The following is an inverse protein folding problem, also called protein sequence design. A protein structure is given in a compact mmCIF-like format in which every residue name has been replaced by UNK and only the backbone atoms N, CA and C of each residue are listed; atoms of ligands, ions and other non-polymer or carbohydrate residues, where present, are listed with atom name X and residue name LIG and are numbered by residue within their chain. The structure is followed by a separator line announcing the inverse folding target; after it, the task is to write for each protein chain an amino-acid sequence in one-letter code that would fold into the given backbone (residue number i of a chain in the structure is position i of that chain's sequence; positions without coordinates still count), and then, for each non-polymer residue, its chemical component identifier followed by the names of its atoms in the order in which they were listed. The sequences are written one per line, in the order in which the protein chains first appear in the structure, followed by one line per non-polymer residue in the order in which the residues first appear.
data_IF_911681077158
#
_entry.id   IF_911681077158
#
_cell.length_a   1.000
_cell.length_b   1.000
_cell.length_c   1.000
_cell.angle_alpha   90.00
_cell.angle_beta   90.00
_cell.angle_gamma   90.00
#
_symmetry.space_group_name_H-M   'P 1'
#
loop_
_entity.id
_entity.type
_entity.pdbx_description
1 polymer ?
#
# COMPACT_ATOMS: atom_id res chain seq x y z
N UNK A 1 102.76 18.51 -20.30
CA UNK A 1 102.58 16.99 -20.13
C UNK A 1 102.00 16.61 -18.47
N UNK A 2 100.59 17.19 -18.50
CA UNK A 2 99.05 16.79 -19.28
C UNK A 2 98.95 15.15 -19.13
N UNK A 3 98.41 14.71 -18.49
CA UNK A 3 97.44 13.91 -18.83
C UNK A 3 96.41 14.17 -17.03
N UNK A 4 95.13 13.94 -17.57
CA UNK A 4 94.27 15.02 -16.63
C UNK A 4 93.03 13.50 -16.54
N UNK A 5 93.17 12.90 -15.34
CA UNK A 5 92.25 12.21 -14.39
C UNK A 5 91.08 12.77 -14.64
N UNK A 6 90.19 12.30 -15.54
CA UNK A 6 88.75 12.17 -15.91
C UNK A 6 87.98 11.67 -14.99
N UNK A 7 87.49 12.22 -13.75
CA UNK A 7 86.28 11.27 -13.17
C UNK A 7 84.96 10.82 -13.66
N UNK A 8 84.85 9.63 -13.85
CA UNK A 8 83.73 8.78 -14.00
C UNK A 8 82.67 9.53 -13.49
N UNK A 9 81.39 9.94 -14.23
CA UNK A 9 80.58 10.27 -13.55
C UNK A 9 79.48 9.73 -13.40
N UNK A 10 79.14 8.67 -12.21
CA UNK A 10 78.52 7.65 -12.02
C UNK A 10 76.66 8.73 -11.72
N UNK A 11 75.98 8.48 -12.51
CA UNK A 11 74.48 8.96 -12.04
C UNK A 11 74.11 9.03 -10.33
N UNK A 12 73.68 9.71 -9.96
CA UNK A 12 73.21 9.94 -8.22
C UNK A 12 71.83 8.82 -8.28
N UNK A 13 72.31 7.80 -8.07
CA UNK A 13 71.21 6.70 -7.47
C UNK A 13 70.18 7.49 -6.10
N UNK A 14 69.11 7.89 -6.08
CA UNK A 14 68.44 8.67 -5.17
C UNK A 14 68.29 7.47 -4.53
N UNK A 15 68.27 6.94 -3.28
CA UNK A 15 68.18 6.16 -2.72
C UNK A 15 66.46 6.02 -2.16
N UNK A 16 65.51 5.70 -3.01
CA UNK A 16 64.32 5.85 -2.67
C UNK A 16 64.18 5.27 -1.05
N UNK A 17 63.44 5.81 0.07
CA UNK A 17 63.21 5.30 0.96
C UNK A 17 63.07 4.03 1.48
N UNK A 18 64.29 3.01 1.97
CA UNK A 18 64.12 1.39 1.80
C UNK A 18 62.49 0.96 2.59
N UNK A 19 61.81 1.87 3.71
CA UNK A 19 60.73 1.60 4.05
C UNK A 19 59.57 1.74 3.69
N UNK A 20 59.55 3.47 2.12
CA UNK A 20 58.97 3.18 1.24
C UNK A 20 58.50 2.06 0.60
N UNK A 21 59.63 1.79 -0.19
CA UNK A 21 59.30 0.45 -1.13
C UNK A 21 59.51 -0.65 -0.29
N UNK A 22 59.27 -0.63 0.60
CA UNK A 22 58.96 -2.36 1.50
C UNK A 22 57.11 -2.40 1.81
N UNK A 23 56.88 -1.11 2.37
CA UNK A 23 55.48 -1.08 2.83
C UNK A 23 54.54 -0.35 1.01
N UNK A 24 55.24 0.03 0.24
CA UNK A 24 54.54 -0.52 -1.04
C UNK A 24 54.37 -1.99 -1.42
N UNK A 25 55.43 -2.72 -1.41
CA UNK A 25 55.97 -4.20 -1.77
C UNK A 25 54.68 -4.49 -0.57
N UNK A 26 54.74 -4.56 0.36
CA UNK A 26 53.54 -5.30 0.66
C UNK A 26 52.21 -5.04 1.00
N UNK A 27 52.24 -2.92 0.33
CA UNK A 27 51.10 -3.26 -0.39
C UNK A 27 50.44 -3.72 -1.27
N UNK A 28 51.22 -3.90 -2.21
CA UNK A 28 51.20 -4.17 -3.52
C UNK A 28 50.58 -5.90 -3.71
N UNK A 29 51.73 -6.74 -2.74
CA UNK A 29 51.89 -8.27 -2.80
C UNK A 29 50.25 -8.46 -1.91
N UNK A 30 49.71 -7.37 -0.99
CA UNK A 30 48.31 -7.44 -0.04
C UNK A 30 47.30 -7.27 -1.61
N UNK A 31 47.27 -6.72 -2.77
CA UNK A 31 46.66 -6.23 -3.62
C UNK A 31 46.07 -6.72 -4.89
N UNK A 32 48.19 -7.78 -5.09
CA UNK A 32 47.33 -9.01 -5.82
C UNK A 32 46.90 -9.68 -5.26
N UNK A 33 47.18 -10.12 -3.44
CA UNK A 33 46.21 -11.47 -3.07
C UNK A 33 45.30 -11.41 -3.09
N UNK A 34 44.67 -9.88 -2.36
CA UNK A 34 43.17 -9.40 -2.07
C UNK A 34 42.37 -8.28 -2.55
N UNK A 35 43.01 -8.03 -4.01
CA UNK A 35 42.39 -6.82 -4.78
C UNK A 35 41.12 -7.40 -5.05
N UNK A 36 40.59 -8.29 -5.58
CA UNK A 36 39.44 -8.81 -5.92
C UNK A 36 38.20 -8.66 -4.74
N UNK A 37 38.35 -8.76 -3.31
CA UNK A 37 37.61 -8.42 -2.45
C UNK A 37 37.76 -7.11 -1.77
N UNK A 38 38.65 -6.45 -2.82
CA UNK A 38 38.45 -4.68 -2.66
C UNK A 38 37.58 -4.40 -3.67
N UNK A 39 37.43 -5.07 -4.95
CA UNK A 39 36.70 -4.65 -6.27
C UNK A 39 35.07 -5.12 -5.51
N UNK A 40 35.16 -6.17 -4.86
CA UNK A 40 34.12 -7.19 -4.51
C UNK A 40 33.47 -5.55 -3.34
N UNK A 41 34.20 -5.71 -2.23
CA UNK A 41 33.76 -5.28 -1.59
C UNK A 41 33.11 -3.08 -1.98
N UNK A 42 33.24 -2.57 -3.14
CA UNK A 42 33.10 -1.79 -3.39
C UNK A 42 31.62 -2.26 -4.14
N UNK A 43 31.66 -3.02 -5.06
CA UNK A 43 30.33 -3.27 -5.55
C UNK A 43 29.08 -3.71 -5.03
N UNK A 44 29.75 -4.65 -4.15
CA UNK A 44 28.92 -4.46 -2.62
C UNK A 44 28.19 -3.78 -1.62
N UNK A 45 29.22 -2.03 -1.64
CA UNK A 45 28.94 -1.00 -1.07
C UNK A 45 27.90 0.00 -1.82
N UNK A 46 28.31 -0.32 -3.13
CA UNK A 46 27.52 0.42 -4.25
C UNK A 46 26.47 -0.25 -4.16
N UNK A 47 26.23 -2.00 -4.60
CA UNK A 47 24.69 -2.37 -4.13
C UNK A 47 24.00 -2.37 -3.01
N UNK A 48 24.62 -1.83 -1.95
CA UNK A 48 23.86 -1.58 -0.99
C UNK A 48 23.28 -0.18 -1.04
N UNK A 49 23.96 0.56 -1.40
CA UNK A 49 23.80 2.44 -1.62
C UNK A 49 22.37 2.18 -2.35
N UNK A 50 22.91 1.78 -3.33
CA UNK A 50 21.63 1.99 -4.47
C UNK A 50 20.22 1.08 -4.07
N UNK A 51 20.12 -0.41 -3.42
CA UNK A 51 19.06 -1.01 -2.77
C UNK A 51 18.14 -0.62 -1.68
N UNK A 52 19.39 0.15 -0.79
CA UNK A 52 19.00 0.70 0.80
C UNK A 52 19.06 2.36 0.90
N UNK A 53 19.15 2.77 -0.11
CA UNK A 53 19.23 4.57 -0.65
C UNK A 53 17.68 4.90 0.01
N UNK A 54 16.35 4.13 -0.80
CA UNK A 54 15.24 4.35 -0.23
C UNK A 54 14.61 4.45 1.25
N UNK A 55 15.55 3.38 1.43
CA UNK A 55 15.31 2.59 2.87
C UNK A 55 16.02 3.74 4.21
N UNK A 56 16.84 4.00 3.76
CA UNK A 56 18.06 4.99 4.52
C UNK A 56 17.50 6.63 4.69
N UNK A 57 16.88 7.02 3.44
CA UNK A 57 16.19 8.32 3.64
C UNK A 57 15.34 8.55 4.17
N UNK A 58 14.27 7.29 4.02
CA UNK A 58 12.78 7.22 4.85
C UNK A 58 13.01 7.52 6.33
N UNK A 59 14.48 6.81 6.84
CA UNK A 59 15.10 6.34 8.13
C UNK A 59 15.12 7.86 8.89
N UNK A 60 15.80 8.58 7.57
CA UNK A 60 16.49 9.91 8.02
C UNK A 60 15.66 10.99 8.18
N UNK A 61 14.68 10.74 7.37
CA UNK A 61 13.43 11.81 7.08
C UNK A 61 12.84 11.46 8.34
N UNK A 62 12.48 10.13 9.16
CA UNK A 62 11.75 9.99 10.43
C UNK A 62 12.47 10.78 11.34
N UNK A 63 13.89 10.09 11.68
CA UNK A 63 14.79 10.60 12.54
C UNK A 63 14.87 12.61 12.51
N UNK A 64 14.68 12.95 11.20
CA UNK A 64 14.41 14.21 11.26
C UNK A 64 13.00 14.90 11.96
N UNK A 65 11.56 14.32 11.39
CA UNK A 65 10.49 14.49 11.59
C UNK A 65 10.65 14.35 13.72
N UNK A 66 11.51 13.25 13.61
CA UNK A 66 11.41 12.89 15.66
C UNK A 66 12.25 14.09 16.44
N UNK A 67 13.55 14.81 15.58
CA UNK A 67 14.20 15.88 16.18
C UNK A 67 13.21 17.35 16.30
N UNK A 68 12.59 17.58 15.10
CA UNK A 68 11.75 18.62 15.13
C UNK A 68 10.40 18.47 15.75
N UNK A 69 9.72 16.73 15.97
CA UNK A 69 9.15 16.72 17.25
C UNK A 69 9.31 16.86 18.42
N UNK A 70 10.52 16.90 18.43
CA UNK A 70 10.68 17.26 20.49
C UNK A 70 11.39 18.76 20.19
N UNK A 71 11.43 19.73 18.97
CA UNK A 71 11.23 20.87 19.46
C UNK A 71 9.35 20.86 19.01
N UNK A 72 8.84 21.12 19.67
CA UNK A 72 7.13 21.48 19.57
C UNK A 72 7.27 23.19 19.43
N UNK A 73 6.43 23.15 17.93
CA UNK A 73 6.00 24.93 17.57
C UNK A 73 5.02 24.57 17.49
N UNK A 74 4.09 25.71 18.42
CA UNK A 74 3.01 26.02 18.48
C UNK A 74 2.00 26.05 17.12
N UNK A 75 2.46 27.19 16.38
CA UNK A 75 2.43 27.43 14.69
C UNK A 75 2.04 26.27 13.75
N UNK A 76 3.07 25.16 13.93
CA UNK A 76 2.95 23.67 13.44
C UNK A 76 1.35 22.86 13.47
N UNK A 77 1.42 22.89 14.83
CA UNK A 77 0.14 22.02 15.82
C UNK A 77 -0.98 22.96 15.10
N UNK A 78 -0.81 24.43 15.05
CA UNK A 78 -2.42 24.94 14.09
C UNK A 78 -2.26 24.48 12.63
N UNK A 79 -1.45 24.86 11.85
CA UNK A 79 -1.84 24.11 10.63
C UNK A 79 -1.63 23.01 10.80
N UNK A 80 -1.72 21.49 11.11
CA UNK A 80 -2.06 20.63 11.46
C UNK A 80 -3.52 20.15 11.42
N UNK A 81 -3.80 21.45 12.59
CA UNK A 81 -5.20 21.04 12.77
C UNK A 81 -5.82 21.67 11.59
N UNK A 82 -5.85 23.19 10.78
CA UNK A 82 -6.14 23.28 9.78
C UNK A 82 -6.38 22.47 8.51
N UNK A 83 -5.08 21.73 7.96
CA UNK A 83 -5.43 20.49 7.01
C UNK A 83 -6.33 19.51 7.75
N UNK A 84 -6.69 19.26 9.06
CA UNK A 84 -7.06 17.68 9.23
C UNK A 84 -8.70 18.57 8.77
N UNK A 85 -8.80 19.46 9.53
CA UNK A 85 -10.26 20.11 8.99
C UNK A 85 -10.88 20.30 7.66
N UNK A 86 -9.91 20.47 7.22
CA UNK A 86 -10.02 21.03 5.50
C UNK A 86 -10.16 19.45 4.94
N UNK A 87 -9.36 18.96 5.12
CA UNK A 87 -9.50 17.36 4.82
C UNK A 87 -10.77 16.85 5.24
N UNK A 88 -11.33 17.04 6.39
CA UNK A 88 -12.92 16.47 6.89
C UNK A 88 -13.60 17.36 6.03
N UNK A 89 -13.64 19.28 5.69
CA UNK A 89 -14.97 19.05 4.83
C UNK A 89 -14.63 18.75 3.33
N UNK A 90 -13.78 18.34 2.88
CA UNK A 90 -13.63 18.09 1.41
C UNK A 90 -14.16 16.46 1.37
N UNK A 91 -14.03 15.80 2.63
CA UNK A 91 -15.06 14.40 3.10
C UNK A 91 -16.39 14.35 2.82
N UNK A 92 -16.89 15.38 3.84
CA UNK A 92 -18.45 15.93 4.00
C UNK A 92 -19.10 16.25 2.40
N UNK A 93 -18.32 17.23 1.70
CA UNK A 93 -18.74 17.56 0.17
C UNK A 93 -18.93 16.36 -0.57
N UNK A 94 -17.89 15.79 -0.60
CA UNK A 94 -17.66 14.38 -1.35
C UNK A 94 -19.13 13.17 -0.61
N UNK A 95 -19.32 13.15 0.20
CA UNK A 95 -20.34 12.77 0.96
C UNK A 95 -21.92 13.34 0.68
N UNK A 96 -22.35 14.53 0.54
CA UNK A 96 -23.02 15.32 0.71
C UNK A 96 -23.40 15.10 -1.26
N UNK A 97 -22.39 15.22 -2.00
CA UNK A 97 -22.46 15.46 -3.33
C UNK A 97 -22.96 13.98 -3.88
N UNK A 98 -22.23 12.64 -3.13
CA UNK A 98 -23.05 11.20 -3.31
C UNK A 98 -24.52 11.41 -3.51
N UNK A 99 -24.91 11.44 -1.88
CA UNK A 99 -26.34 11.57 -0.97
C UNK A 99 -27.31 12.56 -2.16
N UNK A 100 -26.46 13.72 -2.57
CA UNK A 100 -27.84 14.38 -3.99
C UNK A 100 -27.93 13.72 -5.11
N UNK A 101 -26.65 13.10 -5.62
CA UNK A 101 -27.03 12.06 -6.62
C UNK A 101 -27.55 11.09 -6.50
N UNK A 102 -28.08 10.26 -5.34
CA UNK A 102 -28.67 9.16 -4.90
C UNK A 102 -29.86 9.61 -4.84
N UNK A 103 -30.35 10.71 -3.73
CA UNK A 103 -31.66 11.62 -3.84
C UNK A 103 -32.12 11.59 -5.42
N UNK A 104 -31.70 12.19 -6.37
CA UNK A 104 -32.23 12.34 -7.15
C UNK A 104 -32.48 11.42 -8.26
N UNK A 105 -31.63 10.34 -8.52
CA UNK A 105 -32.11 8.93 -8.71
C UNK A 105 -33.10 8.49 -8.25
N UNK A 106 -33.56 8.79 -6.76
CA UNK A 106 -34.40 8.18 -6.19
C UNK A 106 -35.70 8.86 -6.78
N UNK A 107 -35.78 10.21 -7.02
CA UNK A 107 -37.04 11.11 -7.38
C UNK A 107 -37.12 10.28 -9.04
N UNK A 108 -36.06 9.72 -9.64
CA UNK A 108 -36.49 9.97 -11.31
C UNK A 108 -37.27 8.46 -10.96
N UNK A 109 -36.74 7.56 -10.28
CA UNK A 109 -37.31 6.22 -10.16
C UNK A 109 -38.72 6.16 -9.26
N UNK A 110 -39.04 7.33 -8.90
CA UNK A 110 -40.32 7.30 -8.01
C UNK A 110 -41.32 7.84 -9.23
N UNK A 111 -40.46 8.81 -9.96
CA UNK A 111 -41.33 9.17 -11.14
C UNK A 111 -42.01 7.77 -12.50
N UNK A 112 -40.87 7.07 -12.36
CA UNK A 112 -41.27 6.45 -13.64
C UNK A 112 -41.92 5.15 -12.85
N UNK A 113 -42.11 4.85 -11.44
CA UNK A 113 -42.78 4.06 -11.08
C UNK A 113 -44.50 4.39 -11.16
N UNK A 114 -44.56 5.68 -10.76
CA UNK A 114 -45.78 6.23 -11.03
C UNK A 114 -46.33 6.56 -12.66
N UNK A 115 -45.42 6.62 -13.53
CA UNK A 115 -46.23 6.73 -14.76
C UNK A 115 -46.09 5.35 -15.16
N UNK A 116 -45.52 4.38 -14.92
CA UNK A 116 -46.15 2.98 -14.84
C UNK A 116 -47.20 2.47 -14.48
N UNK A 117 -47.31 2.90 -13.04
CA UNK A 117 -48.98 2.59 -12.45
C UNK A 117 -49.75 3.04 -13.52
N UNK A 118 -49.70 4.43 -13.96
CA UNK A 118 -50.97 5.10 -14.84
C UNK A 118 -50.86 4.33 -15.95
N UNK A 119 -49.43 3.96 -16.64
CA UNK A 119 -49.88 2.95 -18.29
C UNK A 119 -50.79 1.63 -17.57
N UNK A 120 -50.30 1.31 -16.79
CA UNK A 120 -50.35 0.04 -16.15
C UNK A 120 -51.94 -0.24 -16.08
N UNK A 121 -52.37 1.09 -15.68
CA UNK A 121 -53.71 1.22 -15.47
C UNK A 121 -54.47 1.54 -16.52
N UNK A 122 -54.23 2.49 -17.37
CA UNK A 122 -54.64 2.84 -19.24
C UNK A 122 -55.05 1.42 -19.61
N UNK A 123 -53.94 0.40 -19.41
CA UNK A 123 -53.83 -0.33 -20.17
C UNK A 123 -54.96 -1.81 -19.83
N UNK A 124 -55.35 -1.12 -18.36
CA UNK A 124 -56.76 -2.37 -18.06
C UNK A 124 -57.70 -1.90 -18.54
N UNK A 125 -57.89 -0.35 -18.45
CA UNK A 125 -58.79 0.10 -19.32
C UNK A 125 -59.29 -0.10 -20.42
N UNK A 126 -58.10 -0.53 -21.47
CA UNK A 126 -58.39 -0.68 -22.59
C UNK A 126 -58.74 -2.10 -22.73
N UNK A 127 -58.35 -3.26 -21.99
CA UNK A 127 -58.83 -4.01 -21.83
C UNK A 127 -57.38 -5.07 -22.48
N UNK A 128 -56.53 -4.47 -22.70
CA UNK A 128 -55.30 -5.10 -22.65
C UNK A 128 -54.29 -5.71 -21.24
N UNK A 129 -55.39 -5.97 -20.44
CA UNK A 129 -54.69 -6.61 -19.17
C UNK A 129 -54.39 -7.51 -19.04
N UNK A 130 -53.34 -7.80 -18.24
CA UNK A 130 -52.64 -9.13 -17.56
C UNK A 130 -51.79 -10.06 -18.91
N UNK A 131 -51.12 -9.71 -19.34
CA UNK A 131 -50.14 -10.88 -20.24
C UNK A 131 -48.97 -10.88 -19.31
N UNK A 132 -48.81 -12.35 -19.23
CA UNK A 132 -48.15 -12.87 -17.94
C UNK A 132 -46.79 -12.61 -18.98
N UNK A 133 -45.92 -11.58 -18.16
CA UNK A 133 -44.10 -11.98 -18.73
C UNK A 133 -43.52 -13.10 -18.57
N UNK A 134 -43.91 -14.60 -18.49
CA UNK A 134 -43.52 -15.68 -18.76
C UNK A 134 -42.93 -16.02 -19.96
N UNK A 135 -41.64 -15.65 -20.38
CA UNK A 135 -41.08 -16.66 -21.43
C UNK A 135 -40.46 -17.95 -20.88
N UNK A 136 -41.15 -19.09 -21.32
CA UNK A 136 -41.03 -20.58 -21.23
C UNK A 136 -39.53 -20.13 -21.59
N UNK A 137 -38.97 -20.56 -20.65
CA UNK A 137 -37.35 -21.52 -21.20
C UNK A 137 -37.57 -22.91 -21.64
N UNK A 138 -37.20 -23.00 -22.50
CA UNK A 138 -36.72 -24.19 -23.51
C UNK A 138 -36.14 -25.21 -23.24
N UNK A 139 -36.59 -26.29 -22.18
CA UNK A 139 -36.14 -26.88 -21.57
C UNK A 139 -35.80 -28.04 -22.57
N UNK A 140 -34.20 -28.42 -22.78
CA UNK A 140 -33.85 -29.70 -23.63
C UNK A 140 -33.42 -30.77 -22.80
N UNK A 141 -33.70 -31.98 -23.06
CA UNK A 141 -34.77 -32.78 -22.51
C UNK A 141 -32.97 -34.10 -21.53
N UNK A 142 -34.00 -34.48 -20.39
CA UNK A 142 -33.12 -35.55 -20.09
C UNK A 142 -31.75 -36.19 -19.00
N UNK A 143 -32.47 -36.01 -17.75
CA UNK A 143 -32.31 -37.79 -17.46
C UNK A 143 -32.59 -37.59 -16.38
N UNK A 144 -33.05 -39.10 -16.01
CA UNK A 144 -33.93 -39.04 -14.49
C UNK A 144 -32.52 -39.32 -13.28
N UNK A 145 -32.39 -39.05 -12.46
CA UNK A 145 -31.36 -39.18 -11.13
C UNK A 145 -32.11 -38.74 -9.72
N UNK A 146 -33.04 -39.99 -9.06
CA UNK A 146 -33.07 -40.61 -7.71
C UNK A 146 -31.74 -39.95 -7.15
N UNK A 147 -32.11 -38.37 -6.25
CA UNK A 147 -31.24 -37.76 -5.70
C UNK A 147 -31.75 -37.07 -4.15
N UNK A 148 -31.11 -37.91 -3.21
CA UNK A 148 -31.73 -37.33 -1.90
C UNK A 148 -32.16 -35.92 -1.92
N UNK A 149 -32.91 -35.95 -0.43
CA UNK A 149 -32.89 -34.06 -0.36
C UNK A 149 -32.16 -33.28 0.56
N UNK A 150 -31.12 -32.60 -0.49
CA UNK A 150 -30.01 -31.43 -0.03
C UNK A 150 -30.86 -30.65 1.12
N UNK A 151 -30.48 -30.16 1.79
CA UNK A 151 -30.98 -29.15 2.73
C UNK A 151 -30.66 -28.30 1.39
N UNK A 152 -31.56 -26.94 1.94
CA UNK A 152 -31.39 -25.74 0.39
C UNK A 152 -30.27 -25.27 1.27
N UNK A 153 -29.75 -25.05 0.24
CA UNK A 153 -28.17 -23.88 -0.24
C UNK A 153 -28.91 -22.79 0.55
N UNK A 154 -28.16 -22.62 1.66
CA UNK A 154 -28.75 -21.14 2.58
C UNK A 154 -28.52 -20.04 1.30
N UNK A 155 -29.30 -18.78 0.85
CA UNK A 155 -28.80 -18.16 0.03
C UNK A 155 -27.47 -16.87 0.32
N UNK A 156 -26.98 -17.57 1.04
CA UNK A 156 -26.01 -16.51 1.62
C UNK A 156 -24.45 -17.91 2.14
N UNK A 157 -23.65 -17.95 0.46
CA UNK A 157 -22.43 -18.58 1.20
C UNK A 157 -21.38 -18.23 1.96
N UNK A 158 -22.22 -16.30 2.26
CA UNK A 158 -21.01 -16.02 3.60
C UNK A 158 -21.79 -16.14 4.98
N UNK A 159 -21.01 -16.38 5.74
CA UNK A 159 -21.15 -15.49 7.45
C UNK A 159 -21.50 -14.25 7.56
N UNK A 160 -22.06 -13.71 6.29
CA UNK A 160 -21.57 -12.22 6.52
C UNK A 160 -23.03 -11.95 7.27
N UNK A 161 -23.11 -11.30 8.05
CA UNK A 161 -24.40 -10.44 8.80
C UNK A 161 -23.88 -9.39 8.43
N UNK A 162 -25.13 -8.24 7.39
CA UNK A 162 -24.79 -6.76 7.60
C UNK A 162 -25.03 -5.73 8.81
N UNK A 163 -25.27 -6.38 9.74
CA UNK A 163 -25.73 -5.86 10.80
C UNK A 163 -23.98 -6.13 11.71
N UNK A 164 -23.45 -7.28 11.51
CA UNK A 164 -21.96 -7.95 12.33
C UNK A 164 -21.08 -7.91 11.74
N UNK A 165 -21.07 -7.41 10.44
CA UNK A 165 -19.85 -7.97 9.63
C UNK A 165 -18.95 -9.32 9.73
N UNK A 166 -18.44 -9.52 8.94
CA UNK A 166 -17.07 -10.75 7.94
C UNK A 166 -16.56 -11.48 9.44
N UNK A 167 -16.57 -10.64 11.19
CA UNK A 167 -15.48 -10.87 11.67
C UNK A 167 -16.26 -11.55 13.14
N UNK A 168 -16.91 -12.98 12.82
CA UNK A 168 -17.32 -13.41 14.37
C UNK A 168 -15.78 -14.04 14.96
N UNK A 169 -15.22 -13.27 15.71
CA UNK A 169 -13.95 -13.64 15.64
C UNK A 169 -12.88 -12.69 16.75
N UNK A 170 -12.81 -11.49 16.72
CA UNK A 170 -12.19 -11.10 17.55
C UNK A 170 -12.65 -9.81 17.88
N UNK A 171 -12.76 -10.06 19.63
CA UNK A 171 -13.22 -8.53 20.33
C UNK A 171 -14.11 -7.80 20.68
N UNK A 172 -15.42 -8.41 20.96
CA UNK A 172 -16.38 -7.23 21.26
C UNK A 172 -16.41 -7.35 22.63
N UNK A 173 -15.67 -5.92 22.62
CA UNK A 173 -16.03 -4.77 24.00
C UNK A 173 -17.11 -4.85 24.50
N UNK A 174 -17.05 -5.84 25.70
CA UNK A 174 -18.15 -5.90 26.87
C UNK A 174 -17.78 -4.94 27.96
N UNK A 175 -18.40 -3.88 28.30
CA UNK A 175 -17.80 -3.54 29.24
C UNK A 175 -18.62 -4.15 30.39
N UNK A 176 -17.31 -3.98 31.91
CA UNK A 176 -18.23 -4.68 32.97
C UNK A 176 -19.17 -4.14 33.61
N UNK A 177 -20.23 -5.20 34.26
CA UNK A 177 -21.43 -4.57 34.74
C UNK A 177 -20.86 -4.04 36.29
N UNK A 178 -20.99 -3.00 36.27
CA UNK A 178 -21.22 -2.63 37.79
C UNK A 178 -22.60 -3.00 38.03
N UNK A 179 -22.17 -3.92 38.99
CA UNK A 179 -23.61 -4.36 40.07
C UNK A 179 -22.65 -5.95 40.39
N UNK A 180 -22.55 -6.22 41.50
CA UNK A 180 -23.02 -5.61 43.25
C UNK A 180 -23.38 -6.81 44.06
N UNK A 181 -22.95 -7.67 44.98
CA UNK A 181 -23.48 -8.86 45.71
C UNK A 181 -22.32 -9.76 45.61
N UNK A 182 -21.76 -10.06 46.38
CA UNK A 182 -21.18 -11.44 46.86
C UNK A 182 -22.41 -11.63 47.91
N UNK A 183 -22.68 -13.42 47.58
CA UNK A 183 -23.06 -14.32 48.60
C UNK A 183 -21.89 -14.88 48.83
#
# INVERSE_FOLDING_TARGET
MEEQERPETTPPTNQDPVFLSAALQNVTEFLQAYGWFIILGIVVILYIKSKLSPSIQKLQDKFEQRKESRNYDPNKALKMSEELDAARRRMQEQLNAQAARYAEQQKIKEEEKRQQKIQEWDNFQDGKGYRSKYKPQEEVGASAGTKVKSTKPRLRQTDFNPLMGENRGGSSYRPPRRGGGGG
#
